data_IF_995800522075
#
_entry.id   IF_995800522075
#
_cell.length_a   1.000
_cell.length_b   1.000
_cell.length_c   1.000
_cell.angle_alpha   90.00
_cell.angle_beta   90.00
_cell.angle_gamma   90.00
#
_symmetry.space_group_name_H-M   'P 1'
#
loop_
_entity.id
_entity.type
_entity.pdbx_description
1 polymer ?
#
# COMPACT_ATOMS: atom_id res chain seq x y z
N UNK A 1 -11.02 46.17 -48.09
CA UNK A 1 -12.43 44.89 -47.22
C UNK A 1 -11.05 43.46 -46.96
N UNK A 2 -10.75 43.76 -45.35
CA UNK A 2 -10.51 42.52 -44.59
C UNK A 2 -11.33 41.66 -44.23
N UNK A 3 -11.44 40.37 -44.96
CA UNK A 3 -11.87 39.30 -44.23
C UNK A 3 -11.28 38.62 -43.67
N UNK A 4 -11.89 38.40 -42.09
CA UNK A 4 -11.38 38.06 -40.60
C UNK A 4 -12.08 36.65 -41.38
N UNK A 5 -11.05 35.40 -41.48
CA UNK A 5 -11.21 33.65 -41.27
C UNK A 5 -11.12 33.98 -40.27
N UNK A 6 -12.81 32.99 -39.59
CA UNK A 6 -13.31 32.33 -38.25
C UNK A 6 -12.63 31.05 -38.52
N UNK A 7 -11.52 30.63 -37.96
CA UNK A 7 -11.23 29.22 -37.19
C UNK A 7 -11.90 28.32 -36.07
N UNK A 8 -13.04 28.00 -36.73
CA UNK A 8 -13.79 26.98 -35.28
C UNK A 8 -12.93 26.08 -35.31
N UNK A 9 -12.61 26.07 -34.54
CA UNK A 9 -11.60 25.00 -33.86
C UNK A 9 -12.99 23.87 -33.50
N UNK A 10 -13.51 22.88 -33.69
CA UNK A 10 -14.28 21.64 -33.40
C UNK A 10 -13.37 20.84 -32.25
N UNK A 11 -13.26 21.25 -31.52
CA UNK A 11 -13.18 19.99 -30.44
C UNK A 11 -14.39 19.19 -30.10
N UNK A 12 -13.60 17.59 -31.03
CA UNK A 12 -14.13 16.88 -30.94
C UNK A 12 -14.03 16.21 -29.60
N UNK A 13 -14.83 16.21 -28.06
CA UNK A 13 -14.82 15.08 -27.43
C UNK A 13 -15.04 14.00 -27.85
N UNK A 14 -13.52 13.27 -27.96
CA UNK A 14 -14.00 11.65 -28.32
C UNK A 14 -14.58 11.24 -27.20
N UNK A 15 -15.50 10.38 -27.11
CA UNK A 15 -15.44 9.59 -25.29
C UNK A 15 -14.40 9.09 -24.84
N UNK A 16 -14.23 9.29 -23.55
CA UNK A 16 -13.51 8.20 -23.17
C UNK A 16 -14.26 7.02 -22.71
N UNK A 17 -13.39 6.00 -23.64
CA UNK A 17 -14.37 4.80 -23.26
C UNK A 17 -14.23 4.16 -21.87
N UNK A 18 -15.53 4.04 -21.59
CA UNK A 18 -15.87 3.54 -20.41
C UNK A 18 -14.84 2.59 -19.96
N UNK A 19 -14.06 2.38 -18.85
CA UNK A 19 -13.48 1.31 -18.45
C UNK A 19 -14.31 0.01 -18.19
N UNK A 20 -14.06 -1.07 -18.60
CA UNK A 20 -14.39 -2.44 -18.38
C UNK A 20 -14.75 -2.68 -16.69
N UNK A 21 -15.35 -3.07 -16.14
CA UNK A 21 -15.41 -3.95 -15.12
C UNK A 21 -14.49 -5.30 -15.14
N UNK A 22 -14.02 -5.71 -14.12
CA UNK A 22 -13.19 -6.96 -13.93
C UNK A 22 -14.57 -7.60 -12.82
N UNK A 23 -15.17 -8.61 -13.12
CA UNK A 23 -16.30 -9.25 -12.34
C UNK A 23 -15.65 -10.91 -12.53
N UNK A 24 -14.75 -11.36 -11.08
CA UNK A 24 -14.91 -12.81 -11.14
C UNK A 24 -15.68 -13.83 -10.12
N UNK A 25 -16.32 -14.90 -10.73
CA UNK A 25 -17.49 -15.19 -9.78
C UNK A 25 -16.69 -16.60 -9.51
N UNK A 26 -16.15 -16.94 -9.22
CA UNK A 26 -15.39 -18.34 -8.81
C UNK A 26 -13.80 -18.52 -9.76
N UNK A 27 -13.16 -19.29 -10.04
CA UNK A 27 -12.02 -19.39 -11.19
C UNK A 27 -10.84 -18.40 -11.05
N UNK A 28 -9.98 -18.32 -11.92
CA UNK A 28 -8.97 -17.51 -11.63
C UNK A 28 -8.53 -16.72 -13.02
N UNK A 29 -7.74 -15.79 -13.26
CA UNK A 29 -6.95 -15.12 -13.38
C UNK A 29 -5.46 -14.38 -13.37
N UNK A 30 -4.99 -14.00 -14.57
CA UNK A 30 -3.63 -13.60 -14.30
C UNK A 30 -3.38 -12.16 -14.73
N UNK A 31 -2.67 -11.20 -14.28
CA UNK A 31 -2.68 -9.93 -14.85
C UNK A 31 -1.23 -9.62 -14.68
N UNK A 32 -0.75 -8.25 -15.30
CA UNK A 32 0.34 -7.63 -14.18
C UNK A 32 0.16 -6.14 -15.06
N UNK A 33 1.58 -5.79 -14.68
CA UNK A 33 1.31 -3.87 -15.24
C UNK A 33 0.21 -3.17 -14.64
N UNK A 34 -0.17 -2.06 -15.02
CA UNK A 34 -0.96 -0.90 -14.99
C UNK A 34 -2.46 -1.37 -15.76
N UNK A 35 -3.36 -1.62 -14.94
CA UNK A 35 -4.73 -2.17 -15.20
C UNK A 35 -5.28 -1.00 -14.97
N UNK A 36 -6.42 -0.23 -15.49
CA UNK A 36 -7.50 0.32 -15.27
C UNK A 36 -8.67 -0.28 -15.67
N UNK A 37 -9.66 -0.14 -14.54
CA UNK A 37 -11.68 -0.60 -14.16
C UNK A 37 -12.40 0.11 -13.63
N UNK A 38 -13.54 -0.09 -14.05
CA UNK A 38 -14.49 0.78 -13.53
C UNK A 38 -14.91 0.30 -11.98
N UNK A 39 -15.05 -0.95 -11.79
CA UNK A 39 -15.07 -1.66 -10.88
C UNK A 39 -14.59 -2.91 -10.66
N UNK A 40 -13.94 -3.49 -9.71
CA UNK A 40 -13.51 -5.13 -9.83
C UNK A 40 -14.39 -5.31 -8.20
N UNK A 41 -14.61 -6.48 -8.81
CA UNK A 41 -15.49 -7.74 -8.08
C UNK A 41 -14.91 -9.24 -7.86
N UNK A 42 -14.66 -9.70 -6.89
CA UNK A 42 -13.81 -10.97 -7.22
C UNK A 42 -14.82 -11.79 -5.88
N UNK A 43 -15.82 -12.75 -6.12
CA UNK A 43 -16.07 -13.33 -5.52
C UNK A 43 -16.20 -14.68 -5.70
N UNK A 44 -16.95 -16.20 -4.47
CA UNK A 44 -17.17 -17.15 -5.02
C UNK A 44 -15.79 -18.33 -4.88
N UNK A 45 -15.20 -17.39 -4.05
CA UNK A 45 -13.64 -18.18 -4.17
C UNK A 45 -12.87 -17.88 -5.62
N UNK A 46 -12.96 -16.53 -5.93
CA UNK A 46 -12.06 -16.27 -7.37
C UNK A 46 -10.74 -16.44 -6.70
N UNK A 47 -9.79 -16.08 -7.56
CA UNK A 47 -8.27 -16.01 -7.43
C UNK A 47 -8.13 -15.31 -8.23
N UNK A 48 -7.34 -13.83 -8.21
CA UNK A 48 -6.53 -12.87 -9.14
C UNK A 48 -4.90 -13.01 -8.87
N UNK A 49 -3.99 -13.63 -9.92
CA UNK A 49 -2.47 -13.78 -9.68
C UNK A 49 -1.93 -12.64 -10.60
N UNK A 50 -1.16 -12.60 -9.73
CA UNK A 50 0.07 -11.72 -10.30
C UNK A 50 1.45 -12.76 -11.11
N UNK A 51 1.13 -12.20 -12.76
CA UNK A 51 2.34 -12.42 -13.59
C UNK A 51 3.69 -12.66 -12.78
N UNK A 52 4.11 -13.99 -12.66
CA UNK A 52 5.52 -13.85 -12.13
C UNK A 52 6.41 -13.21 -13.01
N UNK A 53 7.70 -12.53 -12.16
CA UNK A 53 8.46 -11.83 -13.02
C UNK A 53 9.32 -12.65 -13.45
N UNK A 54 9.90 -12.44 -15.16
CA UNK A 54 10.35 -12.77 -15.81
C UNK A 54 11.85 -12.46 -16.10
N UNK A 55 12.09 -11.42 -15.65
CA UNK A 55 13.32 -10.45 -15.56
C UNK A 55 13.00 -9.07 -16.87
N UNK A 56 11.88 -9.36 -17.36
CA UNK A 56 11.37 -8.03 -18.11
C UNK A 56 10.29 -7.46 -17.51
N UNK A 57 10.38 -5.94 -18.78
CA UNK A 57 8.81 -5.46 -18.56
C UNK A 57 8.15 -5.13 -17.46
N UNK A 58 6.65 -5.45 -17.20
CA UNK A 58 5.86 -5.22 -15.77
C UNK A 58 6.35 -6.27 -15.08
N UNK A 59 6.04 -7.56 -15.25
CA UNK A 59 5.89 -9.18 -14.98
C UNK A 59 6.39 -8.96 -13.02
N UNK A 60 6.07 -9.60 -12.54
CA UNK A 60 5.77 -9.50 -10.58
C UNK A 60 5.30 -8.07 -10.42
N UNK A 61 4.80 -7.57 -11.26
CA UNK A 61 4.19 -6.20 -10.15
C UNK A 61 2.61 -6.02 -10.96
N UNK A 62 1.51 -5.44 -10.28
CA UNK A 62 0.60 -5.28 -10.49
C UNK A 62 -0.49 -3.81 -9.91
N UNK A 63 -0.60 -2.92 -11.01
CA UNK A 63 -1.17 -1.63 -10.22
C UNK A 63 -2.57 -1.83 -10.73
N UNK A 64 -3.71 -1.66 -10.17
CA UNK A 64 -5.10 -1.43 -10.74
C UNK A 64 -5.47 0.28 -10.12
N UNK A 65 -5.73 0.80 -11.12
CA UNK A 65 -6.74 1.85 -11.29
C UNK A 65 -8.32 1.89 -11.46
N UNK A 66 -8.81 2.03 -10.30
CA UNK A 66 -9.86 1.54 -10.25
C UNK A 66 -11.18 3.13 -9.56
N UNK A 67 -12.32 3.07 -10.61
CA UNK A 67 -12.71 4.52 -10.80
C UNK A 67 -13.69 4.20 -9.47
N UNK A 68 -14.18 3.26 -9.67
CA UNK A 68 -15.22 2.89 -8.22
C UNK A 68 -15.12 1.96 -7.14
N UNK A 69 -15.61 0.80 -6.98
CA UNK A 69 -15.16 0.07 -5.70
C UNK A 69 -14.74 -1.04 -6.24
N UNK A 70 -13.47 -1.43 -4.47
CA UNK A 70 -12.75 -2.96 -5.29
C UNK A 70 -13.20 -3.86 -4.58
N UNK A 71 -14.00 -5.30 -4.37
CA UNK A 71 -15.03 -5.98 -3.91
C UNK A 71 -14.18 -7.09 -4.12
N UNK A 72 -13.68 -7.44 -2.91
CA UNK A 72 -12.67 -8.77 -2.43
C UNK A 72 -13.31 -9.72 -1.54
N UNK A 73 -14.50 -10.61 -1.70
CA UNK A 73 -15.43 -11.51 -0.85
C UNK A 73 -13.96 -12.63 0.16
N UNK A 74 -14.64 -12.62 1.31
CA UNK A 74 -14.41 -13.63 2.50
C UNK A 74 -13.49 -14.96 1.65
N UNK A 75 -14.07 -15.72 0.85
CA UNK A 75 -13.62 -16.73 0.30
C UNK A 75 -12.47 -16.79 -1.24
N UNK A 76 -11.96 -15.23 -2.07
CA UNK A 76 -11.81 -14.85 -2.83
C UNK A 76 -10.00 -14.36 -2.43
N UNK A 77 -8.98 -14.29 -2.99
CA UNK A 77 -7.69 -14.06 -3.65
C UNK A 77 -6.91 -13.29 -4.62
N UNK A 78 -6.38 -12.45 -3.68
CA UNK A 78 -5.36 -11.73 -4.52
C UNK A 78 -4.00 -12.24 -4.26
N UNK A 79 -2.92 -13.32 -5.42
CA UNK A 79 -2.40 -13.93 -5.07
C UNK A 79 -0.84 -13.13 -5.86
N UNK A 80 0.02 -12.71 -5.21
CA UNK A 80 1.74 -12.39 -5.09
C UNK A 80 2.87 -13.25 -4.66
N UNK A 81 2.25 -14.30 -4.37
CA UNK A 81 3.25 -15.37 -3.42
C UNK A 81 4.58 -16.03 -4.20
N UNK A 82 5.82 -15.71 -4.34
CA UNK A 82 7.06 -16.21 -5.09
C UNK A 82 7.24 -15.88 -6.22
N UNK A 83 6.52 -14.67 -6.83
CA UNK A 83 6.15 -14.00 -7.90
C UNK A 83 6.90 -12.31 -8.41
N UNK A 84 7.52 -12.15 -7.39
CA UNK A 84 8.70 -11.06 -7.53
C UNK A 84 10.24 -11.11 -7.71
N UNK A 85 11.33 -10.51 -7.48
CA UNK A 85 12.32 -11.03 -8.33
C UNK A 85 12.70 -12.34 -7.87
N UNK A 86 13.57 -12.83 -9.37
CA UNK A 86 14.04 -14.32 -8.76
C UNK A 86 15.15 -14.52 -8.22
N UNK A 87 15.08 -15.69 -7.49
CA UNK A 87 16.29 -16.52 -6.38
C UNK A 87 17.16 -17.04 -7.26
N UNK A 88 18.64 -16.78 -6.58
CA UNK A 88 19.83 -16.89 -7.12
C UNK A 88 20.09 -18.29 -7.49
N UNK A 89 21.14 -19.06 -8.53
CA UNK A 89 20.94 -20.29 -8.54
C UNK A 89 21.75 -20.98 -7.34
N UNK A 90 21.69 -21.84 -7.22
CA UNK A 90 22.55 -23.16 -6.37
C UNK A 90 23.83 -23.34 -7.25
N UNK A 91 25.34 -23.83 -6.21
CA UNK A 91 26.46 -23.44 -7.23
C UNK A 91 26.46 -25.05 -7.47
N UNK A 92 27.15 -25.12 -8.66
CA UNK A 92 27.60 -26.43 -9.19
C UNK A 92 28.51 -27.11 -8.64
N UNK A 93 28.26 -28.53 -8.40
CA UNK A 93 29.42 -29.77 -8.46
C UNK A 93 30.85 -29.12 -8.85
N UNK A 94 31.72 -29.76 -8.33
CA UNK A 94 33.38 -29.28 -9.19
C UNK A 94 33.38 -30.49 -9.72
N UNK A 95 34.60 -30.87 -10.60
CA UNK A 95 35.05 -31.74 -11.43
C UNK A 95 35.46 -32.83 -10.50
N UNK A 96 36.29 -33.80 -10.88
CA UNK A 96 37.19 -34.96 -10.28
C UNK A 96 38.47 -35.20 -9.80
N UNK A 97 39.11 -35.34 -8.76
CA UNK A 97 40.04 -34.88 -7.80
C UNK A 97 41.79 -34.31 -8.81
N UNK A 98 42.29 -33.82 -8.38
CA UNK A 98 42.88 -33.67 -6.82
C UNK A 98 42.61 -31.93 -6.30
N UNK A 99 42.17 -30.64 -6.67
CA UNK A 99 41.79 -29.59 -6.52
C UNK A 99 40.62 -28.93 -6.80
N UNK A 100 39.82 -29.00 -6.28
CA UNK A 100 38.08 -28.28 -7.40
C UNK A 100 37.77 -26.92 -7.26
N UNK A 101 38.25 -26.56 -7.63
CA UNK A 101 36.94 -25.32 -7.79
C UNK A 101 35.16 -25.46 -7.79
N UNK A 102 34.95 -26.01 -6.66
CA UNK A 102 33.31 -25.66 -6.47
C UNK A 102 32.59 -24.28 -6.95
N UNK A 103 31.63 -24.41 -7.44
CA UNK A 103 31.08 -22.70 -8.18
C UNK A 103 30.20 -22.16 -6.88
N UNK A 104 30.49 -21.11 -6.74
CA UNK A 104 29.70 -20.31 -5.64
C UNK A 104 27.85 -20.31 -5.90
N UNK A 105 27.36 -20.12 -5.25
CA UNK A 105 25.91 -20.03 -5.77
C UNK A 105 26.07 -18.15 -5.99
N UNK A 106 24.66 -18.46 -7.25
CA UNK A 106 24.32 -16.88 -7.64
C UNK A 106 23.71 -15.88 -6.56
N UNK A 107 23.80 -14.90 -6.49
CA UNK A 107 23.11 -13.98 -5.89
C UNK A 107 21.32 -13.94 -6.76
N UNK A 108 20.30 -13.62 -5.45
CA UNK A 108 18.49 -13.67 -6.32
C UNK A 108 19.03 -11.90 -7.29
N UNK A 109 18.02 -11.70 -7.45
CA UNK A 109 17.70 -10.22 -8.20
C UNK A 109 17.28 -9.01 -7.41
N UNK A 110 17.22 -8.07 -7.54
CA UNK A 110 16.31 -6.85 -6.39
C UNK A 110 17.08 -6.45 -6.04
N UNK A 111 16.39 -5.42 -5.58
CA UNK A 111 17.54 -4.36 -4.68
C UNK A 111 17.67 -5.01 -3.03
N UNK A 112 18.56 -5.00 -2.42
CA UNK A 112 18.88 -5.44 -1.00
C UNK A 112 18.74 -7.25 -1.33
N UNK A 113 18.95 -7.70 -2.37
CA UNK A 113 19.34 -9.28 -2.74
C UNK A 113 20.33 -9.57 -1.38
N UNK A 114 20.65 -10.70 -1.10
CA UNK A 114 21.40 -10.90 -0.45
C UNK A 114 22.31 -11.69 -1.03
N UNK A 115 23.75 -11.72 0.11
CA UNK A 115 24.69 -12.20 -0.98
C UNK A 115 25.18 -13.91 -1.13
N UNK A 116 25.88 -14.37 -2.49
CA UNK A 116 26.13 -15.51 -1.96
C UNK A 116 26.82 -16.30 -1.34
N UNK A 117 26.58 -17.77 -1.09
CA UNK A 117 27.64 -18.53 -0.32
C UNK A 117 28.48 -18.92 -0.97
N UNK A 118 29.55 -18.66 -0.03
CA UNK A 118 31.21 -18.76 -0.53
C UNK A 118 31.42 -19.96 -0.44
N UNK A 119 32.34 -20.64 -1.63
CA UNK A 119 33.41 -21.63 -0.98
C UNK A 119 34.58 -21.43 -0.21
N UNK A 120 35.14 -22.34 0.32
CA UNK A 120 36.75 -22.01 0.30
C UNK A 120 37.56 -22.31 -0.55
N UNK A 121 38.62 -21.97 -1.06
CA UNK A 121 39.43 -22.11 -1.84
C UNK A 121 40.04 -23.63 -2.04
N UNK A 122 39.94 -24.48 -0.61
CA UNK A 122 41.05 -25.80 -0.24
C UNK A 122 40.02 -26.73 -0.09
N UNK A 123 39.76 -27.61 -0.92
CA UNK A 123 39.23 -29.10 -1.22
C UNK A 123 38.91 -30.15 -0.13
N UNK A 124 38.98 -29.76 0.52
CA UNK A 124 38.72 -30.88 1.68
C UNK A 124 37.72 -30.67 2.90
N UNK A 125 37.34 -30.01 2.86
CA UNK A 125 36.31 -29.26 4.27
C UNK A 125 35.59 -28.09 3.41
N UNK A 126 34.25 -28.61 2.54
CA UNK A 126 33.71 -27.35 1.82
C UNK A 126 31.71 -27.36 2.60
N UNK A 127 31.85 -26.50 3.34
CA UNK A 127 30.28 -26.03 3.76
C UNK A 127 30.22 -24.54 3.11
N UNK A 128 29.84 -24.73 2.00
CA UNK A 128 29.17 -23.04 1.21
C UNK A 128 28.00 -22.70 2.06
N UNK A 129 28.61 -21.31 2.70
CA UNK A 129 27.76 -20.97 3.14
C UNK A 129 25.76 -20.63 2.68
N UNK A 130 25.45 -20.55 3.98
CA UNK A 130 23.93 -20.65 3.21
C UNK A 130 23.71 -18.98 2.59
N UNK A 131 22.93 -18.63 1.25
CA UNK A 131 22.44 -17.79 0.54
C UNK A 131 22.02 -17.05 1.84
N UNK A 132 22.07 -15.53 1.15
CA UNK A 132 21.48 -14.48 2.02
C UNK A 132 20.35 -14.28 1.58
N UNK A 133 19.58 -13.32 2.27
CA UNK A 133 17.98 -13.10 2.02
C UNK A 133 17.87 -12.15 0.97
N UNK A 134 16.61 -11.80 0.66
CA UNK A 134 16.42 -10.28 0.44
C UNK A 134 15.35 -9.42 1.26
N UNK A 135 15.48 -8.17 1.32
CA UNK A 135 14.94 -7.38 1.93
C UNK A 135 14.22 -6.19 2.14
N UNK A 136 13.02 -6.45 2.27
CA UNK A 136 11.82 -5.19 1.79
C UNK A 136 11.28 -4.69 2.93
N UNK A 137 11.69 -4.11 3.83
CA UNK A 137 10.85 -3.68 4.99
C UNK A 137 11.59 -4.59 6.37
N UNK A 138 12.25 -5.53 6.57
CA UNK A 138 13.44 -5.82 7.44
C UNK A 138 14.24 -6.31 6.60
N UNK A 139 15.48 -6.66 7.37
CA UNK A 139 16.69 -7.21 7.06
C UNK A 139 16.30 -8.77 6.57
N UNK A 140 17.00 -9.13 5.84
CA UNK A 140 17.39 -10.35 5.76
C UNK A 140 18.58 -11.08 6.79
N UNK A 141 17.66 -12.12 7.27
CA UNK A 141 18.90 -12.83 8.18
C UNK A 141 20.50 -13.67 7.00
N UNK A 142 21.25 -13.73 7.55
CA UNK A 142 22.28 -14.14 7.02
C UNK A 142 22.61 -16.06 7.11
N UNK A 143 22.94 -17.07 6.17
CA UNK A 143 23.14 -17.61 6.34
C UNK A 143 24.45 -18.35 7.15
N UNK A 144 24.12 -19.60 8.10
CA UNK A 144 25.19 -20.02 8.67
C UNK A 144 26.29 -19.95 7.75
N UNK A 145 27.58 -20.42 8.83
CA UNK A 145 28.47 -20.53 8.29
C UNK A 145 28.81 -22.09 8.36
N UNK A 146 29.15 -23.41 7.75
CA UNK A 146 29.56 -24.60 8.03
C UNK A 146 30.60 -24.90 9.33
N UNK A 147 31.16 -26.05 9.42
CA UNK A 147 31.79 -26.21 10.45
C UNK A 147 33.48 -26.14 9.66
N UNK A 148 33.56 -24.93 8.28
CA UNK A 148 34.33 -24.79 8.17
C UNK A 148 34.96 -23.51 7.54
N UNK A 149 35.97 -23.10 7.17
CA UNK A 149 36.26 -21.44 6.83
C UNK A 149 35.24 -20.75 6.00
N UNK A 150 34.41 -21.13 5.55
CA UNK A 150 33.64 -20.44 4.19
C UNK A 150 32.59 -19.83 5.35
N UNK A 151 32.54 -18.10 4.33
CA UNK A 151 31.57 -17.65 5.53
C UNK A 151 30.02 -17.69 4.67
N UNK A 152 28.78 -17.79 5.25
CA UNK A 152 27.81 -17.17 5.08
C UNK A 152 27.18 -16.25 4.41
N UNK A 153 26.56 -16.59 3.29
CA UNK A 153 26.07 -15.25 2.64
C UNK A 153 25.41 -14.05 3.59
N UNK A 154 25.56 -13.00 3.83
CA UNK A 154 24.86 -11.93 4.18
C UNK A 154 23.50 -11.73 3.85
N UNK A 155 23.03 -11.02 5.13
CA UNK A 155 21.38 -11.26 4.61
C UNK A 155 21.23 -9.78 3.43
N UNK A 156 20.33 -9.48 3.21
CA UNK A 156 19.74 -8.06 2.20
C UNK A 156 19.81 -7.17 3.20
N UNK A 157 20.38 -5.92 2.48
CA UNK A 157 19.51 -4.75 3.53
C UNK A 157 18.35 -4.19 2.87
N UNK A 158 17.53 -3.56 4.13
CA UNK A 158 16.04 -2.91 3.73
C UNK A 158 16.54 -1.47 2.89
N UNK A 159 15.56 -1.87 2.03
CA UNK A 159 15.35 -0.69 1.21
C UNK A 159 13.74 -0.17 1.06
N UNK A 160 13.77 1.17 0.10
CA UNK A 160 12.47 2.26 0.27
C UNK A 160 12.09 2.73 1.57
N UNK A 161 10.89 3.05 1.40
CA UNK A 161 10.61 4.38 2.38
C UNK A 161 9.55 3.87 3.16
N UNK A 162 9.69 4.35 5.07
CA UNK A 162 8.86 3.36 5.29
C UNK A 162 7.37 4.31 5.25
N UNK A 163 7.17 5.22 4.87
CA UNK A 163 6.65 6.77 4.88
C UNK A 163 6.04 7.07 3.85
N UNK A 164 6.77 6.87 3.35
CA UNK A 164 6.36 7.35 1.43
C UNK A 164 5.48 6.48 0.52
N UNK A 165 5.05 6.51 -0.94
CA UNK A 165 3.88 5.87 -1.33
C UNK A 165 4.82 5.18 -1.88
N UNK A 166 5.91 4.69 -1.74
CA UNK A 166 6.60 3.85 -3.07
C UNK A 166 6.44 2.24 -2.15
N UNK A 167 5.79 1.40 -2.91
CA UNK A 167 6.54 -0.32 -2.89
C UNK A 167 6.94 -0.81 -3.98
N UNK A 168 7.54 -1.93 -3.81
CA UNK A 168 8.62 -2.73 -4.36
C UNK A 168 7.91 -3.82 -4.54
N UNK A 169 8.24 -4.93 -5.63
CA UNK A 169 8.51 -6.20 -5.79
C UNK A 169 9.74 -6.73 -4.45
N UNK A 170 9.23 -7.75 -3.67
CA UNK A 170 10.74 -8.76 -3.00
C UNK A 170 11.58 -9.18 -3.76
N UNK A 171 12.94 -9.27 -3.02
CA UNK A 171 13.69 -9.80 -3.74
C UNK A 171 13.99 -11.37 -3.70
N UNK A 172 14.53 -11.52 -4.64
CA UNK A 172 15.09 -13.34 -4.56
C UNK A 172 16.38 -13.26 -3.46
N UNK A 173 15.97 -14.62 -2.88
CA UNK A 173 17.34 -15.36 -2.49
C UNK A 173 18.39 -15.83 -2.50
N UNK A 174 19.13 -15.58 -2.09
CA UNK A 174 20.34 -16.02 -2.73
C UNK A 174 20.81 -18.06 -2.92
N UNK A 175 21.66 -18.39 -4.03
CA UNK A 175 21.82 -19.61 -3.98
C UNK A 175 22.82 -20.28 -2.73
N UNK A 176 22.79 -21.28 -2.49
CA UNK A 176 24.06 -21.96 -1.69
C UNK A 176 25.09 -22.23 -2.39
N UNK A 177 25.91 -22.13 -1.75
CA UNK A 177 27.17 -23.14 -2.32
C UNK A 177 27.53 -24.32 -2.83
N UNK A 178 28.22 -24.93 -3.93
CA UNK A 178 28.01 -26.26 -4.04
C UNK A 178 29.12 -26.76 -3.28
N UNK A 179 29.35 -28.17 -3.12
CA UNK A 179 29.90 -29.09 -2.30
C UNK A 179 30.64 -29.69 -3.62
N UNK A 180 31.38 -30.85 -2.90
CA UNK A 180 32.14 -31.97 -4.02
C UNK A 180 31.46 -32.66 -4.91
N UNK A 181 31.92 -33.66 -6.04
CA UNK A 181 31.94 -33.67 -6.97
C UNK A 181 30.64 -34.31 -7.45
N UNK A 182 29.27 -34.90 -6.52
CA UNK A 182 27.87 -34.60 -6.88
C UNK A 182 26.74 -34.17 -5.89
N UNK A 183 27.40 -32.92 -5.21
CA UNK A 183 26.50 -32.20 -4.27
C UNK A 183 26.32 -30.48 -4.75
N UNK A 184 25.04 -30.23 -5.44
CA UNK A 184 25.22 -28.89 -6.05
C UNK A 184 24.36 -28.10 -4.86
N UNK A 185 24.46 -26.98 -4.66
CA UNK A 185 24.08 -25.97 -4.00
C UNK A 185 22.55 -25.97 -4.00
N UNK A 186 21.83 -25.78 -2.97
CA UNK A 186 20.45 -25.43 -3.74
C UNK A 186 20.03 -23.86 -3.76
N UNK A 187 18.74 -23.75 -4.74
CA UNK A 187 18.70 -22.34 -5.40
C UNK A 187 17.79 -21.81 -4.45
N UNK A 188 17.93 -20.46 -4.29
CA UNK A 188 16.81 -19.48 -3.89
C UNK A 188 15.88 -19.32 -4.27
N UNK A 189 14.91 -18.87 -4.03
CA UNK A 189 13.41 -18.71 -4.30
C UNK A 189 13.35 -17.43 -4.59
N UNK A 190 11.74 -16.98 -5.31
CA UNK A 190 12.12 -15.71 -5.79
C UNK A 190 10.93 -14.83 -4.58
N UNK A 191 11.25 -13.58 -4.61
CA UNK A 191 10.60 -13.07 -3.90
C UNK A 191 9.03 -12.71 -4.03
N UNK A 192 8.47 -12.11 -3.05
CA UNK A 192 6.78 -11.39 -3.66
C UNK A 192 6.60 -10.48 -4.08
N UNK A 193 5.51 -10.50 -5.23
CA UNK A 193 5.36 -9.47 -6.03
C UNK A 193 5.17 -8.38 -5.55
N UNK A 194 4.78 -7.31 -6.36
CA UNK A 194 3.91 -5.70 -5.63
C UNK A 194 2.61 -5.90 -6.48
N UNK A 195 1.99 -5.28 -5.52
CA UNK A 195 0.40 -4.71 -5.66
C UNK A 195 0.17 -3.34 -4.83
N UNK A 196 -0.50 -2.49 -6.04
CA UNK A 196 -0.68 -1.10 -5.45
C UNK A 196 -2.14 -1.29 -6.31
N UNK A 197 -3.41 -0.65 -5.32
CA UNK A 197 -4.99 -0.54 -5.47
C UNK A 197 -4.92 0.92 -5.26
N UNK A 198 -5.33 1.36 -6.27
CA UNK A 198 -6.08 2.90 -6.13
C UNK A 198 -7.42 2.40 -6.50
N UNK A 199 -8.38 3.37 -5.46
CA UNK A 199 -10.08 3.13 -5.59
C UNK A 199 -10.65 4.00 -4.79
N UNK A 200 -11.69 4.30 -5.29
CA UNK A 200 -12.77 5.44 -4.81
C UNK A 200 -13.05 3.95 -2.92
N UNK A 201 -13.55 3.16 -3.03
CA UNK A 201 -13.70 2.71 -2.11
C UNK A 201 -12.89 1.06 -2.22
N UNK A 202 -12.53 0.80 -0.97
CA UNK A 202 -11.84 -0.53 -0.87
C UNK A 202 -12.75 -1.87 0.17
N UNK A 203 -12.93 -3.05 -0.57
CA UNK A 203 -13.81 -3.69 0.68
C UNK A 203 -12.67 -4.68 0.08
N UNK A 204 -12.16 -6.01 1.32
CA UNK A 204 -11.23 -6.61 1.28
C UNK A 204 -11.52 -7.29 2.22
N UNK A 205 -12.49 -8.64 2.29
CA UNK A 205 -12.45 -9.52 3.13
C UNK A 205 -12.06 -11.07 3.09
N UNK A 206 -11.79 -11.31 2.17
CA UNK A 206 -10.89 -12.56 1.39
C UNK A 206 -9.02 -12.24 1.84
N UNK A 207 -8.41 -12.82 1.19
CA UNK A 207 -6.97 -12.91 1.31
C UNK A 207 -6.01 -11.99 0.21
N UNK A 208 -5.33 -11.44 0.74
CA UNK A 208 -4.14 -10.71 -0.09
C UNK A 208 -2.73 -10.95 0.20
N UNK A 209 -1.73 -11.84 -0.83
CA UNK A 209 -1.01 -12.39 -0.10
C UNK A 209 0.04 -12.39 -0.99
N UNK A 210 1.50 -11.78 -0.56
CA UNK A 210 2.73 -11.49 -1.64
C UNK A 210 3.49 -12.02 -0.60
N UNK A 211 3.70 -12.79 -0.17
CA UNK A 211 4.75 -13.90 0.76
C UNK A 211 6.24 -13.96 -0.36
N UNK A 212 7.36 -13.95 0.33
CA UNK A 212 8.20 -14.73 0.22
C UNK A 212 8.55 -16.26 -0.48
N UNK A 213 9.22 -16.94 -1.36
CA UNK A 213 9.32 -18.14 -1.22
C UNK A 213 9.85 -18.44 -0.25
N UNK A 214 10.28 -19.81 0.14
CA UNK A 214 11.27 -20.22 1.38
C UNK A 214 12.38 -20.98 0.34
N UNK A 215 13.82 -20.54 0.29
CA UNK A 215 14.56 -21.31 0.20
C UNK A 215 14.88 -22.97 -0.23
N UNK A 216 15.48 -23.15 -1.30
CA UNK A 216 15.96 -24.46 -1.18
C UNK A 216 16.25 -25.44 -0.03
N UNK A 217 16.23 -26.73 -0.28
CA UNK A 217 16.78 -27.42 0.49
C UNK A 217 18.31 -27.64 0.31
N UNK A 218 19.69 -27.32 0.93
CA UNK A 218 20.87 -28.40 0.53
C UNK A 218 20.53 -29.83 0.43
N UNK A 219 21.04 -30.47 -0.39
CA UNK A 219 21.23 -32.54 -0.79
C UNK A 219 21.59 -32.75 0.43
N UNK A 220 21.36 -34.21 1.26
CA UNK A 220 21.31 -34.62 2.32
C UNK A 220 22.70 -35.80 1.82
N UNK A 221 23.91 -36.07 2.12
CA UNK A 221 24.90 -36.71 1.70
C UNK A 221 25.53 -37.28 3.08
N UNK A 222 24.77 -38.58 3.15
CA UNK A 222 25.55 -39.25 5.01
C UNK A 222 26.54 -40.32 5.12
N UNK A 223 27.69 -40.03 3.37
CA UNK A 223 28.07 -41.68 3.32
C UNK A 223 29.47 -40.74 3.67
N UNK A 224 30.20 -41.57 4.62
CA UNK A 224 31.38 -40.83 4.82
C UNK A 224 32.15 -39.44 5.08
N UNK A 225 31.53 -38.63 5.68
CA UNK A 225 31.79 -37.53 6.39
C UNK A 225 32.15 -36.49 5.18
N UNK A 226 32.07 -36.66 4.17
CA UNK A 226 31.59 -35.74 2.79
C UNK A 226 30.51 -34.94 2.94
N UNK A 227 30.65 -33.63 2.45
CA UNK A 227 29.53 -32.59 3.07
C UNK A 227 28.43 -32.50 2.10
N UNK A 228 27.24 -31.64 2.84
CA UNK A 228 26.23 -31.38 1.62
C UNK A 228 26.54 -30.01 0.48
N UNK A 229 25.59 -30.07 -0.09
CA UNK A 229 25.54 -28.64 -1.31
C UNK A 229 24.86 -27.70 0.36
N UNK A 230 25.08 -26.39 0.03
CA UNK A 230 24.69 -25.26 1.01
C UNK A 230 22.98 -25.31 0.63
N UNK A 231 21.91 -24.79 1.94
CA UNK A 231 20.79 -24.88 1.37
C UNK A 231 20.92 -22.95 0.92
N UNK A 232 19.45 -22.88 -0.23
CA UNK A 232 19.55 -21.79 0.04
C UNK A 232 18.94 -20.86 0.45
N UNK A 233 18.94 -19.98 0.40
CA UNK A 233 18.59 -17.97 0.80
C UNK A 233 17.11 -18.05 0.72
N UNK A 234 15.88 -17.68 1.83
CA UNK A 234 14.62 -17.23 1.69
C UNK A 234 14.31 -15.98 0.99
N UNK A 235 13.51 -15.52 0.15
CA UNK A 235 13.33 -14.36 -0.62
C UNK A 235 12.22 -13.40 -0.03
N UNK A 236 12.34 -12.18 0.42
CA UNK A 236 11.56 -11.50 1.09
C UNK A 236 10.42 -11.07 0.52
N UNK A 237 9.28 -10.47 1.53
CA UNK A 237 8.03 -10.95 1.11
C UNK A 237 8.06 -9.18 0.25
N UNK A 238 6.71 -9.18 -0.50
CA UNK A 238 6.47 -8.29 -1.52
C UNK A 238 6.04 -6.79 -1.06
N UNK A 239 5.71 -5.88 -1.89
CA UNK A 239 4.77 -4.39 -1.40
C UNK A 239 3.15 -4.99 -1.71
N UNK A 240 2.67 -4.06 -1.17
CA UNK A 240 0.87 -4.12 -0.95
C UNK A 240 0.93 -2.46 -0.31
N UNK A 241 0.33 -1.85 -1.69
CA UNK A 241 -0.02 -0.16 -1.13
C UNK A 241 -1.81 -0.31 -1.75
N UNK A 242 -2.51 -0.17 -0.66
CA UNK A 242 -4.27 0.13 -0.62
C UNK A 242 -4.11 1.70 -0.40
N UNK A 243 -5.08 2.20 -1.48
CA UNK A 243 -5.04 3.52 -0.85
C UNK A 243 -6.82 3.82 -1.65
N UNK A 244 -7.23 3.88 -0.93
CA UNK A 244 -8.93 4.38 -0.75
C UNK A 244 -9.29 5.69 -0.65
N UNK A 245 -9.56 6.89 -1.60
CA UNK A 245 -9.86 7.92 -1.02
C UNK A 245 -11.31 8.34 -0.56
N UNK A 246 -11.79 7.18 -0.33
CA UNK A 246 -13.52 7.26 0.61
C UNK A 246 -13.76 6.30 2.01
N UNK A 247 -14.04 5.03 1.59
CA UNK A 247 -13.84 3.89 2.55
C UNK A 247 -12.98 2.90 2.11
N UNK A 248 -12.39 2.35 3.09
CA UNK A 248 -11.66 1.09 3.24
C UNK A 248 -12.38 0.23 4.46
N UNK A 249 -12.46 -1.12 4.26
CA UNK A 249 -13.12 -1.95 5.17
C UNK A 249 -11.88 -2.96 4.50
N UNK A 250 -11.18 -3.44 5.80
CA UNK A 250 -10.45 -4.73 5.83
C UNK A 250 -10.59 -5.76 6.38
N UNK A 251 -12.14 -5.92 6.98
CA UNK A 251 -12.55 -6.81 8.60
C UNK A 251 -12.60 -8.04 7.92
N UNK A 252 -12.25 -9.25 9.07
CA UNK A 252 -11.68 -10.29 8.82
C UNK A 252 -10.78 -10.79 7.48
N UNK A 253 -10.00 -9.96 6.72
CA UNK A 253 -8.85 -9.83 5.96
C UNK A 253 -7.76 -10.95 6.47
N UNK A 254 -7.36 -11.26 5.57
CA UNK A 254 -6.12 -12.15 5.56
C UNK A 254 -5.04 -11.09 4.54
N UNK A 255 -3.76 -10.01 4.88
CA UNK A 255 -3.29 -9.14 4.35
C UNK A 255 -1.50 -9.79 4.82
N UNK A 256 -1.00 -10.31 3.79
CA UNK A 256 0.58 -10.99 3.95
C UNK A 256 1.24 -10.83 2.91
N UNK A 257 2.94 -9.99 3.19
CA UNK A 257 3.63 -9.64 2.98
C UNK A 257 5.23 -10.46 3.13
N UNK A 258 5.06 -11.68 4.23
CA UNK A 258 6.09 -12.61 4.91
C UNK A 258 7.17 -12.83 4.15
N UNK A 259 8.93 -12.39 4.80
CA UNK A 259 9.50 -13.42 3.92
C UNK A 259 9.59 -14.66 4.08
N UNK A 260 10.18 -15.57 2.86
CA UNK A 260 10.28 -17.11 3.02
C UNK A 260 11.53 -17.14 4.08
N UNK A 261 10.85 -19.03 4.20
CA UNK A 261 12.34 -19.66 5.15
C UNK A 261 13.61 -19.57 4.65
N UNK A 262 14.40 -19.42 5.05
CA UNK A 262 15.75 -20.25 4.51
C UNK A 262 16.11 -21.58 4.37
N UNK A 263 16.43 -22.14 3.45
CA UNK A 263 16.43 -23.49 3.49
C UNK A 263 16.76 -24.55 4.59
N UNK A 264 16.85 -25.42 4.81
CA UNK A 264 17.34 -26.19 5.61
C UNK A 264 18.15 -27.73 5.52
N UNK A 265 18.68 -27.64 6.07
CA UNK A 265 19.76 -29.18 5.71
C UNK A 265 20.03 -29.74 7.06
N UNK A 266 20.38 -31.01 7.38
CA UNK A 266 20.84 -31.82 8.44
C UNK A 266 22.15 -31.51 8.07
N UNK A 267 23.05 -31.62 8.94
CA UNK A 267 24.52 -31.35 9.28
C UNK A 267 25.30 -29.88 8.41
N UNK A 268 24.68 -29.01 9.26
CA UNK A 268 25.64 -28.06 9.10
C UNK A 268 25.03 -27.08 7.69
N UNK A 269 25.14 -25.39 7.93
CA UNK A 269 24.67 -24.59 6.59
C UNK A 269 23.34 -24.52 5.76
N UNK A 270 22.22 -23.82 7.21
CA UNK A 270 20.98 -23.82 6.40
C UNK A 270 21.01 -22.12 5.50
N UNK A 271 20.13 -22.11 5.00
CA UNK A 271 19.84 -20.75 3.96
C UNK A 271 19.63 -19.62 5.43
N UNK A 272 19.79 -18.59 4.84
CA UNK A 272 19.37 -17.11 5.69
C UNK A 272 17.88 -16.86 5.36
N UNK A 273 17.01 -16.21 6.51
CA UNK A 273 15.85 -16.25 6.21
C UNK A 273 15.01 -15.01 4.97
N UNK A 274 14.32 -15.03 4.55
CA UNK A 274 13.73 -14.01 3.65
C UNK A 274 13.43 -12.73 4.99
N UNK A 275 13.79 -11.37 4.19
CA UNK A 275 13.11 -10.29 4.81
C UNK A 275 11.82 -10.01 4.80
N UNK A 276 10.86 -9.57 6.21
CA UNK A 276 9.56 -9.34 5.54
C UNK A 276 9.57 -8.28 4.24
N UNK A 277 8.37 -8.32 3.60
CA UNK A 277 7.43 -7.36 2.78
C UNK A 277 7.00 -5.92 3.22
N UNK A 278 6.85 -5.23 3.16
CA UNK A 278 5.64 -3.99 3.28
C UNK A 278 4.05 -3.92 2.91
N UNK A 279 3.18 -3.51 4.05
CA UNK A 279 1.81 -3.36 3.74
C UNK A 279 1.99 -1.35 4.05
N UNK A 280 1.31 -1.13 2.83
CA UNK A 280 0.58 0.38 3.14
C UNK A 280 -0.77 0.99 2.93
N UNK A 281 -1.43 1.16 3.79
CA UNK A 281 -2.90 1.60 3.68
C UNK A 281 -3.06 3.15 3.93
N UNK A 282 -3.15 3.43 3.14
CA UNK A 282 -4.22 5.03 2.68
C UNK A 282 -5.48 4.86 2.65
N UNK A 283 -6.21 5.96 4.18
CA UNK A 283 -7.33 5.75 3.77
C UNK A 283 -8.67 7.34 3.90
N UNK A 284 -9.08 7.56 2.97
CA UNK A 284 -9.84 8.57 2.95
C UNK A 284 -11.12 8.88 4.07
N UNK A 285 -11.95 8.85 4.65
CA UNK A 285 -12.74 9.26 5.18
C UNK A 285 -13.00 7.78 6.51
N UNK A 286 -12.85 6.73 6.05
CA UNK A 286 -13.20 5.90 7.30
C UNK A 286 -12.36 4.73 7.08
N UNK A 287 -11.97 3.75 8.01
CA UNK A 287 -11.16 2.50 8.19
C UNK A 287 -11.60 1.45 9.05
N UNK A 288 -12.17 0.47 8.43
CA UNK A 288 -12.70 -0.52 9.15
C UNK A 288 -11.76 -1.80 9.43
N UNK A 289 -11.18 -2.44 10.29
CA UNK A 289 -9.91 -3.41 10.30
C UNK A 289 -10.15 -4.55 11.30
N UNK A 290 -11.44 -4.57 12.28
CA UNK A 290 -11.29 -5.17 13.02
C UNK A 290 -11.88 -6.59 12.39
N UNK A 291 -11.14 -7.73 13.21
CA UNK A 291 -10.94 -9.18 12.80
C UNK A 291 -9.84 -9.32 11.79
N UNK A 292 -9.36 -8.18 11.04
CA UNK A 292 -8.22 -8.34 10.57
C UNK A 292 -7.00 -9.45 10.55
N UNK A 293 -6.47 -9.82 9.76
CA UNK A 293 -4.93 -10.60 10.32
C UNK A 293 -4.04 -9.88 9.22
N UNK A 294 -2.89 -8.86 9.92
CA UNK A 294 -2.08 -8.25 9.11
C UNK A 294 -0.51 -8.42 8.92
N UNK A 295 0.42 -8.95 8.09
CA UNK A 295 1.84 -9.12 8.73
C UNK A 295 2.89 -9.14 7.25
N UNK A 296 3.87 -8.25 7.93
CA UNK A 296 4.87 -7.99 6.92
C UNK A 296 5.71 -8.05 7.88
N UNK A 297 7.51 -7.01 7.51
CA UNK A 297 8.45 -6.64 7.64
C UNK A 297 8.25 -5.16 8.09
N UNK A 298 6.93 -4.25 7.49
CA UNK A 298 6.63 -3.10 8.12
C UNK A 298 5.09 -2.95 7.45
N UNK A 299 4.58 -2.69 8.13
CA UNK A 299 2.98 -2.19 8.32
C UNK A 299 2.92 -1.07 8.52
N UNK A 300 1.97 0.27 7.28
CA UNK A 300 1.83 1.40 7.90
C UNK A 300 0.23 1.60 7.29
N UNK A 301 -0.64 3.03 8.77
CA UNK A 301 -1.94 2.93 8.37
C UNK A 301 -1.69 4.29 7.94
N UNK A 302 -1.83 4.98 7.44
CA UNK A 302 -1.51 6.78 6.75
C UNK A 302 -2.92 7.15 6.64
N UNK A 303 -3.70 8.22 7.64
CA UNK A 303 -4.91 8.70 6.72
C UNK A 303 -4.67 9.56 5.62
N UNK A 304 -5.45 9.63 4.62
CA UNK A 304 -5.21 10.19 3.46
C UNK A 304 -6.19 10.86 3.15
N UNK A 305 -6.58 12.36 3.98
CA UNK A 305 -7.70 13.11 4.04
C UNK A 305 -8.15 13.49 2.12
N UNK A 306 -9.19 13.32 1.57
CA UNK A 306 -9.37 14.10 0.18
C UNK A 306 -8.72 15.40 0.20
N UNK A 307 -8.75 16.05 -0.80
CA UNK A 307 -8.70 17.30 -1.44
C UNK A 307 -9.94 17.90 -1.76
N UNK A 308 -10.26 19.27 -1.61
CA UNK A 308 -11.59 19.90 -1.98
C UNK A 308 -10.97 21.03 -2.38
N UNK A 309 -11.58 20.48 -4.19
CA UNK A 309 -11.28 21.33 -5.30
C UNK A 309 -12.76 21.72 -5.86
N UNK A 310 -13.00 22.86 -5.81
CA UNK A 310 -13.99 23.52 -6.17
C UNK A 310 -13.88 24.89 -7.29
N UNK A 311 -13.88 24.14 -8.68
CA UNK A 311 -13.58 25.65 -9.76
C UNK A 311 -14.67 25.47 -10.55
N UNK A 312 -15.42 26.81 -10.40
CA UNK A 312 -16.39 27.48 -10.78
C UNK A 312 -17.55 27.12 -10.30
N UNK A 313 -17.65 26.55 -9.30
CA UNK A 313 -19.07 25.57 -9.17
C UNK A 313 -19.32 26.31 -7.11
N UNK A 314 -20.21 25.80 -6.98
CA UNK A 314 -20.74 26.14 -5.08
C UNK A 314 -20.83 24.96 -4.68
N UNK A 315 -20.34 24.50 -3.47
CA UNK A 315 -20.69 23.71 -2.54
C UNK A 315 -21.56 24.02 -1.16
N UNK A 316 -22.07 23.46 -0.21
CA UNK A 316 -22.53 23.85 1.17
C UNK A 316 -21.88 22.58 2.15
N UNK A 317 -21.06 22.83 3.02
CA UNK A 317 -20.68 22.37 3.96
C UNK A 317 -21.29 22.26 5.63
N UNK A 318 -21.26 21.73 6.39
CA UNK A 318 -20.96 21.59 7.86
C UNK A 318 -20.33 20.90 9.05
N UNK A 319 -20.32 21.28 10.43
CA UNK A 319 -19.15 20.40 10.91
C UNK A 319 -17.79 20.44 10.85
N UNK A 320 -17.10 19.49 11.17
CA UNK A 320 -15.47 19.46 10.74
C UNK A 320 -15.34 18.68 9.78
N UNK A 321 -14.69 18.87 8.86
CA UNK A 321 -14.10 18.73 7.78
C UNK A 321 -12.86 18.10 7.78
N UNK A 322 -11.99 17.22 7.10
CA UNK A 322 -10.45 17.28 7.24
C UNK A 322 -10.16 17.00 5.73
N UNK A 323 -9.36 18.01 5.55
CA UNK A 323 -8.94 17.66 3.86
C UNK A 323 -7.21 17.86 4.07
N UNK A 324 -6.62 17.07 2.68
CA UNK A 324 -5.03 17.14 2.55
C UNK A 324 -4.68 18.85 1.84
N UNK A 325 -5.69 19.37 0.94
CA UNK A 325 -5.43 20.43 0.53
C UNK A 325 -7.31 21.51 0.14
N UNK A 326 -7.46 21.80 0.41
CA UNK A 326 -8.64 23.30 -0.19
C UNK A 326 -8.42 24.32 -1.31
N UNK A 327 -8.76 24.01 -2.58
CA UNK A 327 -8.56 24.74 -3.61
C UNK A 327 -10.12 25.34 -4.20
N UNK A 328 -10.20 26.35 -4.36
CA UNK A 328 -11.54 27.24 -4.37
C UNK A 328 -10.67 28.25 -5.83
N UNK A 329 -10.75 28.18 -6.96
CA UNK A 329 -11.10 28.59 -8.16
C UNK A 329 -12.10 29.06 -8.94
N UNK A 330 -12.03 30.03 -9.83
CA UNK A 330 -12.54 30.07 -11.19
C UNK A 330 -14.17 30.90 -10.24
N UNK A 331 -14.71 31.62 -9.65
CA UNK A 331 -15.66 32.12 -9.18
C UNK A 331 -16.55 31.12 -8.37
N UNK A 332 -15.44 30.32 -7.67
CA UNK A 332 -16.13 28.83 -6.23
C UNK A 332 -16.55 29.51 -5.43
N UNK A 333 -18.11 29.37 -4.86
CA UNK A 333 -18.45 29.13 -3.92
C UNK A 333 -18.80 28.09 -2.59
N UNK A 334 -18.01 28.40 -1.51
CA UNK A 334 -17.92 27.57 -0.56
C UNK A 334 -18.91 28.21 0.55
N UNK A 335 -20.29 27.66 0.57
CA UNK A 335 -21.57 27.90 1.82
C UNK A 335 -21.04 27.04 2.96
N UNK A 336 -21.50 27.49 4.85
CA UNK A 336 -21.33 27.19 5.74
C UNK A 336 -23.18 26.38 5.37
N UNK A 337 -23.15 25.22 6.22
CA UNK A 337 -25.02 25.03 5.81
C UNK A 337 -25.64 26.20 6.84
N UNK A 338 -26.24 26.52 6.75
CA UNK A 338 -27.36 27.52 7.61
C UNK A 338 -27.84 26.71 9.16
N UNK A 339 -27.86 27.09 10.02
CA UNK A 339 -28.37 26.37 11.00
C UNK A 339 -29.57 26.41 11.53
N UNK A 340 -30.18 25.05 11.78
CA UNK A 340 -31.83 24.92 11.36
C UNK A 340 -32.15 24.29 12.83
N UNK A 341 -31.49 24.35 14.01
CA UNK A 341 -31.80 24.24 15.72
C UNK A 341 -31.43 22.80 15.99
N UNK A 342 -30.37 22.42 14.84
CA UNK A 342 -29.59 21.14 16.06
C UNK A 342 -28.23 20.98 15.24
N UNK A 343 -27.68 19.80 15.99
CA UNK A 343 -26.21 19.57 15.16
C UNK A 343 -25.15 20.52 14.97
N UNK A 344 -24.21 20.31 13.82
CA UNK A 344 -23.39 20.75 13.64
C UNK A 344 -23.34 22.10 12.56
N UNK A 345 -24.68 22.14 12.50
CA UNK A 345 -25.30 23.12 11.00
C UNK A 345 -25.15 24.21 11.87
N UNK A 346 -24.64 25.66 10.83
CA UNK A 346 -23.97 27.06 11.36
C UNK A 346 -22.47 26.77 11.93
N UNK A 347 -21.83 25.74 11.71
CA UNK A 347 -20.47 25.92 12.31
C UNK A 347 -20.31 25.29 10.77
N UNK A 348 -18.82 25.89 10.23
CA UNK A 348 -17.84 24.62 9.15
C UNK A 348 -16.54 24.72 9.84
N UNK A 349 -15.80 23.92 10.52
CA UNK A 349 -13.93 23.61 10.52
C UNK A 349 -13.65 23.13 9.74
N UNK A 350 -12.88 23.57 9.06
CA UNK A 350 -11.82 22.94 7.95
C UNK A 350 -10.16 22.94 8.89
N UNK A 351 -9.87 21.18 8.71
CA UNK A 351 -9.00 20.69 9.42
C UNK A 351 -7.87 20.41 7.79
N UNK A 352 -7.51 21.56 7.90
CA UNK A 352 -6.66 21.25 6.00
C UNK A 352 -4.69 20.80 6.81
N UNK A 353 -4.27 19.95 5.82
CA UNK A 353 -3.00 19.64 6.84
C UNK A 353 -2.10 20.21 5.68
N UNK A 354 -2.26 20.40 4.26
CA UNK A 354 -1.28 21.11 3.58
C UNK A 354 -1.57 22.92 3.44
N UNK A 355 -2.10 23.22 2.14
CA UNK A 355 -2.65 24.27 1.77
C UNK A 355 -4.36 25.07 1.38
N UNK A 356 -4.52 26.09 2.04
CA UNK A 356 -5.51 26.49 1.84
C UNK A 356 -5.84 27.65 0.36
N UNK A 357 -6.06 27.49 -0.52
CA UNK A 357 -6.19 28.10 -1.96
C UNK A 357 -7.14 28.77 -2.35
N UNK A 358 -7.54 29.92 -1.99
CA UNK A 358 -8.86 30.82 -2.82
C UNK A 358 -8.01 31.69 -3.75
N UNK A 359 -8.61 31.77 -4.76
CA UNK A 359 -8.22 33.10 -5.70
C UNK A 359 -9.43 34.47 -5.66
N UNK A 360 -8.50 35.29 -6.33
CA UNK A 360 -9.39 36.77 -6.26
C UNK A 360 -11.23 36.64 -6.60
N UNK A 361 -11.34 35.21 -7.21
CA UNK A 361 -12.80 35.73 -8.10
C UNK A 361 -13.84 34.61 -7.14
N UNK A 362 -13.07 33.96 -6.00
CA UNK A 362 -13.38 32.53 -5.30
C UNK A 362 -13.81 33.15 -4.06
N UNK A 363 -14.83 32.28 -3.22
CA UNK A 363 -15.54 32.67 -1.88
C UNK A 363 -15.54 31.91 -0.94
N UNK A 364 -15.70 31.89 0.43
CA UNK A 364 -15.78 31.41 1.42
C UNK A 364 -17.18 31.86 2.02
N UNK A 365 -18.34 31.04 2.48
CA UNK A 365 -19.85 32.29 2.86
C UNK A 365 -19.96 31.80 4.21
N UNK A 366 -20.41 32.68 5.06
CA UNK A 366 -20.86 31.89 6.09
C UNK A 366 -21.94 33.21 6.38
N UNK A 367 -21.85 34.54 6.17
CA UNK A 367 -22.96 35.57 6.07
C UNK A 367 -24.61 34.43 6.34
N UNK A 368 -25.02 34.97 7.36
CA UNK A 368 -26.32 34.58 8.14
C UNK A 368 -26.74 33.30 8.41
N UNK A 369 -25.78 32.44 8.29
CA UNK A 369 -25.86 30.79 8.98
C UNK A 369 -25.49 30.60 10.35
N UNK A 370 -25.12 31.42 10.95
CA UNK A 370 -25.18 31.28 11.89
C UNK A 370 -26.66 30.82 13.25
N UNK A 371 -26.71 30.96 14.67
CA UNK A 371 -27.78 31.13 15.02
C UNK A 371 -28.76 31.47 14.91
N UNK A 372 -29.82 31.30 14.67
CA UNK A 372 -31.22 32.27 14.67
C UNK A 372 -31.24 33.21 15.64
N UNK A 373 -32.19 34.00 16.02
CA UNK A 373 -32.62 34.84 16.87
C UNK A 373 -33.90 34.10 16.68
N UNK A 374 -34.69 34.71 18.33
CA UNK A 374 -35.97 34.04 18.68
C UNK A 374 -36.93 34.38 18.24
N UNK A 375 -38.25 33.86 18.17
CA UNK A 375 -39.38 34.38 17.59
C UNK A 375 -40.18 35.17 18.27
N UNK A 376 -40.94 36.08 18.26
CA UNK A 376 -41.70 37.19 18.85
C UNK A 376 -41.06 37.52 20.28
N UNK A 377 -40.04 37.52 20.62
CA UNK A 377 -39.57 38.06 22.03
C UNK A 377 -39.01 36.88 22.95
N UNK A 378 -39.29 35.94 21.93
CA UNK A 378 -38.42 34.60 22.68
C UNK A 378 -36.65 34.76 22.72
N UNK A 379 -36.02 33.76 23.65
CA UNK A 379 -34.82 33.72 23.66
C UNK A 379 -34.18 33.56 21.74
N UNK A 380 -33.05 33.44 21.91
CA UNK A 380 -32.56 33.25 20.41
C UNK A 380 -31.90 31.59 21.02
N UNK A 381 -31.66 30.87 19.89
CA UNK A 381 -31.42 29.09 20.23
C UNK A 381 -30.10 29.63 19.53
N UNK A 382 -28.97 29.62 20.71
CA UNK A 382 -27.57 29.59 20.66
C UNK A 382 -26.74 29.16 22.26
N UNK A 383 -25.58 28.45 22.43
CA UNK A 383 -24.96 28.21 23.59
C UNK A 383 -24.85 29.59 24.52
N UNK A 384 -24.84 30.94 24.14
CA UNK A 384 -24.43 31.87 25.06
C UNK A 384 -26.14 32.31 25.19
N UNK A 385 -26.92 31.90 24.91
CA UNK A 385 -29.05 32.14 24.75
C UNK A 385 -29.15 34.09 24.71
N UNK A 386 -28.93 34.92 23.79
CA UNK A 386 -29.71 36.24 23.94
C UNK A 386 -31.05 36.07 23.85
N UNK A 387 -31.03 37.14 25.39
CA UNK A 387 -32.35 37.24 25.66
C UNK A 387 -33.10 37.66 24.89
N UNK A 388 -34.84 37.10 25.49
CA UNK A 388 -35.81 37.40 24.54
C UNK A 388 -35.96 39.01 24.52
N UNK A 389 -36.39 39.80 23.46
CA UNK A 389 -36.85 40.53 23.91
C UNK A 389 -38.12 41.15 24.58
N UNK A 390 -37.92 41.65 25.59
CA UNK A 390 -39.05 41.61 26.21
C UNK A 390 -40.55 42.51 25.93
N UNK A 391 -41.77 41.44 26.09
CA UNK A 391 -43.39 41.64 25.65
C UNK A 391 -43.34 42.40 24.32
N UNK A 392 -43.39 41.66 23.36
CA UNK A 392 -44.65 41.84 22.18
C UNK A 392 -43.94 42.69 21.00
N UNK A 393 -42.80 43.41 20.98
CA UNK A 393 -42.49 44.60 19.96
C UNK A 393 -41.06 44.30 19.13
N UNK A 394 -40.61 43.52 20.60
CA UNK A 394 -39.00 43.60 19.59
C UNK A 394 -37.82 42.04 19.74
N UNK A 395 -37.58 41.74 18.58
CA UNK A 395 -37.11 40.36 18.42
C UNK A 395 -35.98 40.50 19.05
N UNK A 396 -35.20 39.65 19.89
CA UNK A 396 -33.73 39.55 20.27
C UNK A 396 -32.92 39.29 19.68
N UNK A 397 -31.87 39.64 19.67
CA UNK A 397 -30.43 39.40 19.11
C UNK A 397 -30.15 37.91 19.13
N UNK A 398 -29.29 37.31 17.69
CA UNK A 398 -28.69 35.88 18.00
C UNK A 398 -27.65 36.14 18.59
N UNK A 399 -27.13 35.13 19.99
CA UNK A 399 -25.42 34.99 20.07
C UNK A 399 -24.36 34.56 19.39
N UNK A 400 -23.38 35.47 19.96
CA UNK A 400 -21.70 33.92 18.88
C UNK A 400 -21.60 32.76 19.51
N UNK A 401 -21.25 32.80 19.02
CA UNK A 401 -19.84 31.66 19.86
C UNK A 401 -18.81 32.56 20.44
N UNK A 402 -19.45 32.50 22.08
CA UNK A 402 -18.17 33.07 22.61
C UNK A 402 -18.97 34.47 23.41
N UNK A 403 -19.63 35.19 22.44
CA UNK A 403 -20.40 36.10 22.90
C UNK A 403 -21.56 36.57 23.07
N UNK A 404 -22.48 37.16 24.77
CA UNK A 404 -23.74 36.99 24.40
C UNK A 404 -24.26 38.09 23.58
N UNK A 405 -25.42 37.54 22.77
CA UNK A 405 -25.95 38.55 22.01
C UNK A 405 -26.48 39.84 22.14
N UNK A 406 -26.25 41.25 21.85
CA UNK A 406 -26.76 42.44 21.97
C UNK A 406 -28.35 42.51 22.66
N UNK A 407 -28.42 42.94 23.49
CA UNK A 407 -30.35 42.70 23.93
C UNK A 407 -31.00 43.44 22.77
N UNK A 408 -32.20 42.98 22.34
CA UNK A 408 -33.23 44.00 21.80
C UNK A 408 -33.34 45.66 22.08
N UNK A 409 -32.88 46.16 21.29
CA UNK A 409 -32.79 47.32 21.30
C UNK A 409 -35.08 47.95 21.72
N UNK A 410 -35.35 48.42 22.40
CA UNK A 410 -36.47 48.20 22.97
C UNK A 410 -36.86 49.63 21.73
N UNK A 411 -37.75 49.59 21.13
CA UNK A 411 -38.31 50.93 20.39
C UNK A 411 -39.15 51.70 21.56
N UNK A 412 -38.94 52.71 21.84
CA UNK A 412 -39.85 53.81 22.38
C UNK A 412 -40.69 54.05 21.72
#
# INVERSE_FOLDING_TARGET
>A
MKRALLFIFLLSFLPLADAASLTLNGGSTTLDGTQTYDSITLTGGAILYVTPYNGAGTTGTLILNVAGDVNVDSTSKIIGDARGYRGGAGGSPGGGFPCYYSVNGVGGEGLGKGATGTNDACGYYMSGGGGGAGSYGSAGGSGSNGDHSGTGGAGGSTYGTQTGWDVSMGSGGAGGGGANQDNAGSAGNPGGAMLTINARNIYIHGTVSFNGGAGGNGGYYYYYGYSSGGSGGGASGGGILLNSCNTMDLSSSTIRANGGAGGSVTGTSPGGSGGGGRIKVFYGNSLSNTGSTVTAGSVAYVYNPPDLILDGTSQTLDGTKIYKSVTLKNSAILYVTPYDGTGTKGTLILNVLNDVNVDSTSKIIGDARGYMGGNGGGAGVGGAGGSGGQNGGSSGGGGSYWCGGGGGGGGG
#
